data_IF_077942077571
#
_entry.id   IF_077942077571
#
_cell.length_a   1.000
_cell.length_b   1.000
_cell.length_c   1.000
_cell.angle_alpha   90.00
_cell.angle_beta   90.00
_cell.angle_gamma   90.00
#
_symmetry.space_group_name_H-M   'P 1'
#
loop_
_entity.id
_entity.type
_entity.pdbx_description
1 polymer ?
#
# COMPACT_ATOMS: atom_id res chain seq x y z
N UNK A 1 43.50 56.11 -36.11
CA UNK A 1 42.21 55.36 -35.51
C UNK A 1 41.78 54.09 -35.39
N UNK A 2 43.35 53.43 -35.62
CA UNK A 2 42.91 51.67 -34.96
C UNK A 2 43.23 51.64 -33.91
N UNK A 3 43.48 52.32 -32.58
CA UNK A 3 43.22 52.00 -31.12
C UNK A 3 41.57 51.92 -30.91
N UNK A 4 41.73 52.57 -31.22
CA UNK A 4 40.04 52.69 -30.14
C UNK A 4 38.79 51.34 -30.35
N UNK A 5 39.07 51.02 -31.88
CA UNK A 5 38.65 49.51 -31.87
C UNK A 5 38.53 48.51 -31.45
N UNK A 6 39.83 48.32 -31.22
CA UNK A 6 40.51 46.80 -30.00
C UNK A 6 39.65 47.18 -28.73
N UNK A 7 39.90 48.27 -28.14
CA UNK A 7 39.34 48.49 -27.04
C UNK A 7 37.51 48.64 -26.33
N UNK A 8 36.94 48.67 -27.55
CA UNK A 8 35.81 48.31 -27.43
C UNK A 8 35.42 46.63 -27.71
N UNK A 9 35.95 46.03 -28.49
CA UNK A 9 35.55 44.76 -28.68
C UNK A 9 36.20 44.03 -27.43
N UNK A 10 37.12 44.40 -27.01
CA UNK A 10 37.69 43.98 -25.57
C UNK A 10 36.33 44.05 -24.53
N UNK A 11 35.95 45.48 -24.32
CA UNK A 11 34.33 45.66 -23.97
C UNK A 11 33.68 44.26 -23.73
N UNK A 12 32.85 44.13 -25.25
CA UNK A 12 32.24 43.63 -25.43
C UNK A 12 32.56 42.14 -25.70
N UNK A 13 33.32 41.42 -25.58
CA UNK A 13 34.14 40.17 -25.06
C UNK A 13 33.94 40.01 -23.44
N UNK A 14 34.35 41.11 -22.96
CA UNK A 14 34.30 40.93 -21.00
C UNK A 14 32.59 40.64 -20.88
N UNK A 15 31.62 41.49 -21.53
CA UNK A 15 30.45 41.52 -21.18
C UNK A 15 29.31 40.02 -21.39
N UNK A 16 30.18 39.35 -22.60
CA UNK A 16 29.21 38.18 -23.27
C UNK A 16 30.03 37.24 -22.03
N UNK A 17 30.84 37.42 -21.33
CA UNK A 17 31.82 36.29 -20.46
C UNK A 17 30.66 36.41 -18.75
N UNK A 18 29.84 37.22 -18.50
CA UNK A 18 29.58 37.27 -17.51
C UNK A 18 27.74 36.59 -17.36
N UNK A 19 27.33 36.67 -19.07
CA UNK A 19 26.17 36.18 -19.00
C UNK A 19 25.68 34.29 -18.12
N UNK A 20 26.73 33.53 -18.19
CA UNK A 20 26.78 31.98 -17.46
C UNK A 20 27.55 31.93 -16.47
N UNK A 21 26.61 32.66 -15.40
CA UNK A 21 26.50 31.88 -14.13
C UNK A 21 25.63 30.65 -14.48
N UNK A 22 25.92 29.58 -14.31
CA UNK A 22 25.49 28.66 -13.94
C UNK A 22 25.08 28.40 -12.34
N UNK A 23 24.05 29.07 -11.90
CA UNK A 23 23.75 28.79 -10.65
C UNK A 23 24.15 27.65 -10.28
N UNK A 24 25.33 26.87 -9.91
CA UNK A 24 24.76 25.32 -9.28
C UNK A 24 24.20 25.44 -8.08
N UNK A 25 22.60 25.16 -8.43
CA UNK A 25 21.87 24.68 -8.05
C UNK A 25 21.99 23.50 -6.49
N UNK A 26 22.42 24.20 -5.46
CA UNK A 26 22.99 23.17 -3.84
C UNK A 26 21.42 22.46 -3.72
N UNK A 27 21.73 21.48 -4.93
CA UNK A 27 20.49 20.49 -4.73
C UNK A 27 20.88 19.91 -3.46
N UNK A 28 21.44 19.45 -3.28
CA UNK A 28 21.61 18.59 -1.62
C UNK A 28 21.50 19.34 -0.35
N UNK A 29 21.71 20.53 -0.58
CA UNK A 29 21.38 21.65 0.22
C UNK A 29 19.67 22.05 0.63
N UNK A 30 18.95 22.03 -0.50
CA UNK A 30 18.05 22.09 -0.56
C UNK A 30 16.78 21.13 -0.17
N UNK A 31 17.28 20.03 -0.66
CA UNK A 31 17.05 18.67 -0.06
C UNK A 31 16.88 18.28 1.42
N UNK A 32 18.31 18.94 2.03
CA UNK A 32 18.56 18.53 3.58
C UNK A 32 17.25 19.63 4.15
N UNK A 33 16.92 20.59 3.46
CA UNK A 33 16.02 21.99 4.11
C UNK A 33 14.71 21.48 4.04
N UNK A 34 14.35 20.54 2.86
CA UNK A 34 12.92 20.34 2.75
C UNK A 34 12.53 19.02 3.66
N UNK A 35 13.65 18.38 3.40
CA UNK A 35 13.76 16.87 4.98
C UNK A 35 13.35 17.44 5.63
N UNK A 36 14.39 18.20 6.47
CA UNK A 36 14.14 19.20 8.26
C UNK A 36 12.99 19.90 7.97
N UNK A 37 12.52 20.61 7.26
CA UNK A 37 11.22 21.16 7.28
C UNK A 37 9.96 20.23 7.62
N UNK A 38 9.74 19.39 6.64
CA UNK A 38 8.46 18.45 6.52
C UNK A 38 8.52 17.39 7.48
N UNK A 39 10.02 17.20 8.02
CA UNK A 39 10.01 16.21 9.18
C UNK A 39 10.09 16.63 10.47
N UNK A 40 9.83 18.73 10.55
CA UNK A 40 9.84 18.86 12.05
C UNK A 40 8.11 18.44 12.83
N UNK A 41 8.48 19.00 14.05
CA UNK A 41 7.52 18.27 15.06
C UNK A 41 6.14 19.57 14.95
N UNK A 42 6.49 20.68 13.94
CA UNK A 42 5.75 21.67 13.51
C UNK A 42 4.16 21.21 12.76
N UNK A 43 5.06 20.04 11.74
CA UNK A 43 3.94 19.56 10.90
C UNK A 43 3.34 18.20 11.09
N UNK A 44 3.82 18.17 12.63
CA UNK A 44 2.52 17.07 13.33
C UNK A 44 2.16 15.58 12.45
N UNK A 45 3.53 14.86 11.92
CA UNK A 45 3.63 14.15 11.47
C UNK A 45 2.54 13.84 9.45
N UNK A 46 2.37 14.97 9.17
CA UNK A 46 1.38 15.58 7.97
C UNK A 46 0.43 14.73 7.89
N UNK A 47 -0.28 13.98 8.81
CA UNK A 47 -1.55 13.33 8.36
C UNK A 47 -2.78 14.09 8.03
N UNK A 48 -3.36 13.90 6.59
CA UNK A 48 -4.27 14.10 5.64
C UNK A 48 -5.69 14.61 6.64
N UNK A 49 -6.11 15.57 6.66
CA UNK A 49 -7.02 16.31 7.31
C UNK A 49 -6.71 16.76 8.83
N UNK A 50 -5.54 16.98 9.13
CA UNK A 50 -5.19 17.51 10.34
C UNK A 50 -4.46 18.88 9.94
N UNK A 51 -4.30 19.83 11.03
CA UNK A 51 -3.43 21.23 10.75
C UNK A 51 -2.05 20.37 10.50
N UNK A 52 -1.25 19.96 10.62
CA UNK A 52 0.01 19.48 10.34
C UNK A 52 0.28 18.78 8.58
N UNK A 53 -1.22 18.22 8.12
CA UNK A 53 -1.18 18.01 6.93
C UNK A 53 -1.89 19.22 5.91
N UNK A 54 -2.47 20.04 6.71
CA UNK A 54 -3.10 21.23 5.98
C UNK A 54 -1.73 21.88 5.63
N UNK A 55 -0.76 22.69 6.75
CA UNK A 55 0.62 23.01 6.24
C UNK A 55 1.74 22.59 5.80
N UNK A 56 1.75 20.90 5.48
CA UNK A 56 2.19 20.15 4.48
C UNK A 56 2.10 20.52 2.89
N UNK A 57 0.68 20.46 2.75
CA UNK A 57 0.46 21.07 1.19
C UNK A 57 0.56 22.30 0.86
N UNK A 58 0.52 22.82 1.52
CA UNK A 58 0.90 24.33 1.58
C UNK A 58 2.36 24.93 1.36
N UNK A 59 3.07 24.00 2.24
CA UNK A 59 4.66 24.17 1.75
C UNK A 59 4.89 23.60 0.82
N UNK A 60 4.38 22.45 -0.02
CA UNK A 60 4.30 21.62 -0.91
C UNK A 60 4.09 22.79 -2.10
N UNK A 61 3.26 23.29 -1.98
CA UNK A 61 2.25 24.14 -3.45
C UNK A 61 3.78 25.67 -3.58
N UNK A 62 4.09 26.35 -2.01
CA UNK A 62 4.77 27.06 -1.95
C UNK A 62 6.24 26.82 -2.62
N UNK A 63 6.62 25.40 -2.05
CA UNK A 63 8.22 24.98 -3.14
C UNK A 63 7.85 24.82 -4.53
N UNK A 64 6.78 24.18 -5.27
CA UNK A 64 7.06 24.38 -6.69
C UNK A 64 6.48 25.68 -7.22
N UNK A 65 5.78 26.47 -6.56
CA UNK A 65 5.86 28.38 -7.16
C UNK A 65 7.24 28.66 -7.10
N UNK A 66 8.12 28.47 -6.16
CA UNK A 66 9.27 28.98 -6.44
C UNK A 66 10.52 28.25 -7.36
N UNK A 67 9.78 26.72 -7.61
CA UNK A 67 10.28 26.28 -8.74
C UNK A 67 10.04 26.99 -10.12
N UNK A 68 9.41 27.57 -9.69
CA UNK A 68 8.05 27.90 -11.17
C UNK A 68 7.59 26.74 -12.03
N UNK A 69 7.05 25.74 -11.21
CA UNK A 69 6.36 24.63 -12.07
C UNK A 69 4.97 25.18 -11.94
N UNK A 70 4.12 25.48 -12.82
CA UNK A 70 2.81 25.70 -13.00
C UNK A 70 1.88 24.51 -12.66
N UNK A 71 0.88 24.80 -11.97
CA UNK A 71 -0.19 23.61 -11.37
C UNK A 71 -1.24 23.24 -12.74
N UNK A 72 -1.38 22.06 -12.19
CA UNK A 72 -2.07 21.38 -13.73
C UNK A 72 -3.71 22.26 -13.31
N UNK A 73 -4.00 22.53 -14.32
CA UNK A 73 -5.23 23.49 -14.26
C UNK A 73 -5.19 24.67 -13.35
N UNK A 74 -6.14 25.14 -13.08
CA UNK A 74 -6.26 26.98 -11.79
C UNK A 74 -5.71 26.60 -10.29
N UNK A 75 -5.25 25.39 -10.03
CA UNK A 75 -4.94 25.10 -8.45
C UNK A 75 -3.78 24.02 -8.33
N UNK A 76 -2.62 24.23 -7.33
CA UNK A 76 -1.54 23.38 -6.97
C UNK A 76 -2.59 22.14 -6.06
N UNK A 77 -3.91 22.48 -5.87
CA UNK A 77 -4.80 21.47 -4.88
C UNK A 77 -5.53 20.56 -5.51
N UNK A 78 -6.00 19.62 -5.49
CA UNK A 78 -7.47 18.84 -6.30
C UNK A 78 -8.09 18.36 -4.96
N UNK A 79 -9.37 18.56 -4.86
CA UNK A 79 -10.47 18.23 -3.82
C UNK A 79 -10.46 16.56 -3.59
N UNK A 80 -9.77 15.54 -2.81
CA UNK A 80 -10.41 14.14 -3.05
C UNK A 80 -11.19 13.89 -1.39
N UNK A 81 -12.44 13.62 -1.92
CA UNK A 81 -13.40 13.54 -0.89
C UNK A 81 -13.16 11.74 -0.07
N UNK A 82 -13.06 11.71 1.08
CA UNK A 82 -12.35 10.39 2.06
C UNK A 82 -13.19 10.61 2.90
N UNK A 83 -13.01 8.90 3.05
CA UNK A 83 -14.47 8.30 4.13
C UNK A 83 -13.36 8.00 4.98
N UNK A 84 -13.59 8.30 6.13
CA UNK A 84 -12.65 7.05 7.70
C UNK A 84 -13.56 6.26 8.31
N UNK A 85 -13.01 5.55 8.05
CA UNK A 85 -13.86 4.06 8.78
C UNK A 85 -12.93 3.60 10.18
N UNK A 86 -13.36 3.61 11.34
CA UNK A 86 -12.68 3.13 12.62
C UNK A 86 -13.51 1.97 13.15
N UNK A 87 -12.81 1.03 13.31
CA UNK A 87 -13.26 -0.33 14.23
C UNK A 87 -13.99 -0.36 15.67
N UNK A 88 -14.89 -0.64 16.12
CA UNK A 88 -15.44 -0.50 16.91
C UNK A 88 -14.57 -1.39 18.10
N UNK A 89 -14.48 -1.11 19.09
CA UNK A 89 -13.52 -2.07 20.32
C UNK A 89 -14.37 -3.27 20.55
N UNK A 90 -15.32 -3.71 20.26
CA UNK A 90 -16.52 -4.88 19.92
C UNK A 90 -16.40 -5.42 19.07
N UNK A 91 -15.07 -5.51 18.06
CA UNK A 91 -14.98 -5.87 16.91
C UNK A 91 -14.01 -7.28 17.26
N UNK A 92 -14.75 -7.94 16.58
CA UNK A 92 -13.80 -9.66 16.89
C UNK A 92 -14.07 -10.37 15.27
N UNK A 93 -12.64 -11.15 15.25
CA UNK A 93 -13.21 -12.43 14.46
C UNK A 93 -12.95 -13.40 15.16
N UNK A 94 -13.48 -14.74 14.50
CA UNK A 94 -13.66 -15.81 15.33
C UNK A 94 -13.38 -16.85 14.23
N UNK A 95 -12.69 -17.83 13.95
CA UNK A 95 -12.19 -19.05 13.27
C UNK A 95 -12.87 -20.37 13.51
N UNK A 96 -13.57 -21.30 13.06
CA UNK A 96 -14.23 -22.26 13.39
C UNK A 96 -13.43 -23.50 12.63
N UNK A 97 -12.41 -24.55 13.37
CA UNK A 97 -12.29 -25.63 12.98
C UNK A 97 -12.78 -26.92 13.07
N UNK A 98 -13.53 -27.86 12.39
CA UNK A 98 -14.45 -29.01 13.17
C UNK A 98 -15.00 -28.36 14.07
N UNK A 99 -16.02 -27.47 14.31
CA UNK A 99 -16.68 -27.44 15.29
C UNK A 99 -15.82 -26.44 16.56
N UNK A 100 -14.80 -26.68 16.59
CA UNK A 100 -13.95 -26.10 17.87
C UNK A 100 -13.81 -24.15 17.24
N UNK A 101 -14.19 -23.26 18.23
CA UNK A 101 -14.15 -21.99 17.97
C UNK A 101 -13.13 -21.49 18.72
N UNK A 102 -12.33 -20.65 17.78
CA UNK A 102 -11.09 -19.69 18.75
C UNK A 102 -11.13 -18.02 18.06
N UNK A 103 -11.67 -17.31 19.33
CA UNK A 103 -11.41 -15.77 18.79
C UNK A 103 -10.25 -15.28 19.28
N UNK A 104 -9.82 -14.46 17.79
CA UNK A 104 -8.55 -14.08 17.75
C UNK A 104 -8.39 -12.51 18.28
N UNK A 105 -6.97 -12.55 19.07
CA UNK A 105 -6.46 -11.48 19.36
C UNK A 105 -6.32 -10.22 18.23
N UNK A 106 -7.31 -9.19 18.51
CA UNK A 106 -6.78 -7.77 17.41
C UNK A 106 -5.77 -7.40 17.67
N UNK A 107 -5.13 -7.21 16.90
CA UNK A 107 -3.55 -6.88 17.12
C UNK A 107 -2.54 -7.67 17.00
N UNK A 108 -2.49 -8.36 17.66
CA UNK A 108 -1.43 -9.90 17.92
C UNK A 108 -1.34 -10.72 16.70
N UNK A 109 -2.64 -11.64 17.27
CA UNK A 109 -3.04 -12.35 15.98
C UNK A 109 -3.86 -12.09 14.61
N UNK A 110 -4.49 -11.19 14.85
CA UNK A 110 -5.12 -10.45 13.39
C UNK A 110 -5.18 -9.36 13.45
N UNK A 111 -5.42 -8.77 12.00
CA UNK A 111 -5.59 -7.07 12.03
C UNK A 111 -6.91 -7.77 11.22
N UNK A 112 -7.86 -6.94 10.99
CA UNK A 112 -8.89 -6.55 10.21
C UNK A 112 -9.65 -5.21 9.80
N UNK A 113 -10.52 -5.35 9.09
CA UNK A 113 -10.98 -4.14 8.64
C UNK A 113 -12.06 -4.32 7.63
N UNK A 114 -12.86 -2.98 7.16
CA UNK A 114 -13.88 -2.84 6.38
C UNK A 114 -13.79 -1.83 5.16
N UNK A 115 -14.28 -1.85 3.96
CA UNK A 115 -14.24 -0.80 3.42
C UNK A 115 -15.44 -0.14 2.92
N UNK A 116 -16.34 -1.23 3.30
CA UNK A 116 -17.79 -0.82 3.65
C UNK A 116 -18.60 0.18 4.72
N UNK A 117 -18.55 1.90 4.05
CA UNK A 117 -19.00 2.49 4.70
C UNK A 117 -20.52 2.57 5.28
N UNK A 118 -20.33 1.75 5.89
CA UNK A 118 -21.54 1.23 6.83
C UNK A 118 -21.02 1.18 8.30
N UNK A 119 -22.39 1.38 9.06
CA UNK A 119 -22.16 1.36 10.51
C UNK A 119 -22.16 0.10 11.45
N UNK A 120 -22.69 -0.99 10.72
CA UNK A 120 -22.65 -2.46 11.08
C UNK A 120 -22.31 -3.02 9.78
N UNK A 121 -21.14 -4.32 9.85
CA UNK A 121 -21.24 -5.63 8.94
C UNK A 121 -20.80 -6.42 9.61
N UNK A 122 -21.17 -7.92 9.43
CA UNK A 122 -21.31 -8.92 9.59
C UNK A 122 -21.19 -10.16 8.35
N UNK A 123 -19.85 -10.29 8.86
CA UNK A 123 -19.50 -12.35 8.21
C UNK A 123 -19.87 -13.06 8.67
N UNK A 124 -20.76 -14.41 8.47
CA UNK A 124 -21.15 -15.35 9.27
C UNK A 124 -20.96 -16.44 8.28
N UNK A 125 -20.75 -17.71 9.05
CA UNK A 125 -20.52 -18.62 8.09
C UNK A 125 -19.51 -18.83 6.92
N UNK A 126 -19.02 -18.18 6.62
CA UNK A 126 -18.16 -17.97 5.60
C UNK A 126 -16.65 -18.90 5.23
N UNK A 127 -17.14 -19.71 4.62
CA UNK A 127 -16.04 -21.20 4.51
C UNK A 127 -14.70 -20.07 4.23
N UNK A 128 -13.50 -20.94 4.85
CA UNK A 128 -12.52 -20.52 4.44
C UNK A 128 -11.84 -21.57 3.09
N UNK A 129 -11.38 -20.96 2.18
CA UNK A 129 -10.83 -21.36 0.81
C UNK A 129 -9.20 -21.01 0.29
N UNK A 130 -8.48 -21.80 0.82
CA UNK A 130 -6.54 -21.91 0.35
C UNK A 130 -7.03 -21.44 -1.16
N UNK A 131 -6.08 -20.04 -1.31
CA UNK A 131 -6.13 -19.75 -3.47
C UNK A 131 -4.89 -20.05 -3.12
N UNK A 132 -3.82 -20.02 -2.80
CA UNK A 132 -2.78 -19.78 -3.27
C UNK A 132 -2.02 -18.65 -3.18
N UNK A 133 -1.53 -17.63 -3.93
CA UNK A 133 -1.18 -16.59 -3.82
C UNK A 133 -1.98 -16.01 -4.24
N UNK A 134 -3.25 -16.00 -4.50
CA UNK A 134 -4.40 -15.34 -4.96
C UNK A 134 -4.04 -14.46 -6.29
N UNK A 135 -3.75 -14.95 -7.31
CA UNK A 135 -3.16 -13.75 -8.50
C UNK A 135 -3.75 -14.93 -9.62
N UNK A 136 -4.73 -13.68 -10.56
CA UNK A 136 -4.93 -14.31 -12.08
C UNK A 136 -3.76 -13.18 -12.38
N UNK A 137 -3.16 -13.70 -13.64
CA UNK A 137 -2.32 -13.48 -13.86
C UNK A 137 -1.91 -13.67 -15.59
N UNK A 138 -2.61 -13.45 -16.26
CA UNK A 138 -2.89 -14.39 -17.58
C UNK A 138 -1.54 -14.03 -18.44
N UNK A 139 -0.80 -13.42 -18.73
CA UNK A 139 0.58 -12.84 -19.35
C UNK A 139 1.68 -13.61 -18.56
N UNK A 140 1.60 -14.55 -16.99
CA UNK A 140 2.22 -15.50 -16.89
C UNK A 140 1.63 -16.95 -16.56
N UNK A 141 0.47 -17.24 -17.37
CA UNK A 141 -0.26 -18.44 -17.23
C UNK A 141 -0.46 -18.65 -16.19
N UNK A 142 -0.88 -17.53 -15.10
CA UNK A 142 -0.96 -18.25 -13.84
C UNK A 142 -2.55 -17.61 -13.65
N UNK A 143 -3.31 -18.53 -12.77
CA UNK A 143 -4.57 -18.16 -12.22
C UNK A 143 -4.68 -19.05 -11.20
N UNK A 144 -4.73 -18.63 -9.67
CA UNK A 144 -4.87 -19.39 -8.33
C UNK A 144 -6.25 -19.51 -8.34
N UNK A 145 -7.33 -18.93 -8.98
CA UNK A 145 -8.68 -19.00 -8.90
C UNK A 145 -9.06 -20.21 -10.04
N UNK A 146 -8.60 -20.50 -10.70
CA UNK A 146 -8.86 -21.81 -11.89
C UNK A 146 -9.98 -22.66 -11.22
N UNK A 147 -10.75 -23.12 -12.09
CA UNK A 147 -11.24 -24.76 -11.28
C UNK A 147 -12.18 -23.84 -9.73
N UNK A 148 -12.04 -23.12 -8.70
CA UNK A 148 -12.01 -22.89 -7.65
C UNK A 148 -13.53 -21.28 -7.72
N UNK A 149 -14.73 -21.73 -7.23
CA UNK A 149 -15.73 -21.14 -7.07
C UNK A 149 -15.38 -20.39 -5.73
N UNK A 150 -14.69 -18.92 -5.23
CA UNK A 150 -14.74 -18.18 -4.51
C UNK A 150 -15.96 -17.69 -3.34
N UNK A 151 -16.78 -17.51 -4.60
CA UNK A 151 -18.19 -16.42 -4.72
C UNK A 151 -18.75 -16.80 -3.21
N UNK A 152 -19.04 -15.41 -2.24
CA UNK A 152 -19.58 -15.60 -0.85
C UNK A 152 -18.74 -15.76 -0.10
N UNK A 153 -17.61 -16.59 -0.02
CA UNK A 153 -16.16 -17.14 1.14
C UNK A 153 -15.44 -16.46 1.26
N UNK A 154 -14.92 -16.77 2.27
CA UNK A 154 -13.18 -16.51 2.63
C UNK A 154 -12.08 -16.94 2.34
N UNK A 155 -11.45 -16.16 1.22
CA UNK A 155 -10.49 -16.58 0.85
C UNK A 155 -9.08 -16.23 1.80
N UNK A 156 -8.48 -17.58 1.75
CA UNK A 156 -6.87 -17.48 2.82
C UNK A 156 -5.83 -17.33 1.76
N UNK A 157 -4.54 -16.20 1.36
CA UNK A 157 -3.74 -16.53 0.85
C UNK A 157 -2.32 -15.36 1.73
N UNK A 158 -1.50 -16.37 0.05
CA UNK A 158 -0.09 -16.04 0.58
C UNK A 158 0.35 -14.26 0.41
N UNK A 159 1.38 -13.63 1.01
CA UNK A 159 1.86 -12.24 0.48
C UNK A 159 2.98 -12.90 -0.48
N UNK A 160 2.76 -11.75 -1.00
CA UNK A 160 4.36 -11.72 -2.02
C UNK A 160 3.49 -12.80 -3.87
N UNK A 161 4.10 -13.11 -4.64
CA UNK A 161 3.81 -13.78 -4.95
C UNK A 161 5.21 -14.90 -5.36
N UNK A 162 4.47 -15.72 -6.86
CA UNK A 162 5.50 -17.20 -6.81
C UNK A 162 6.83 -17.11 -7.29
N UNK A 163 7.18 -15.96 -7.87
CA UNK A 163 8.84 -15.75 -8.10
C UNK A 163 9.77 -15.42 -6.82
N UNK A 164 9.10 -14.73 -6.09
CA UNK A 164 9.63 -15.17 -4.58
C UNK A 164 10.29 -16.11 -3.85
N UNK A 165 9.54 -16.89 -3.99
CA UNK A 165 9.54 -18.23 -3.39
C UNK A 165 10.42 -19.39 -4.12
N UNK A 166 10.10 -19.21 -5.58
CA UNK A 166 10.80 -19.73 -6.55
C UNK A 166 12.20 -19.07 -7.09
N UNK A 167 12.41 -18.00 -6.99
CA UNK A 167 13.37 -17.30 -7.27
C UNK A 167 14.18 -17.56 -8.38
N UNK A 168 12.89 -17.59 -9.93
CA UNK A 168 12.79 -17.89 -10.84
C UNK A 168 12.35 -16.36 -11.40
N UNK A 169 13.73 -15.56 -12.29
CA UNK A 169 13.44 -14.18 -12.99
C UNK A 169 12.57 -14.25 -13.78
N UNK A 170 12.27 -15.59 -14.56
CA UNK A 170 11.03 -15.38 -15.70
C UNK A 170 9.52 -15.72 -15.07
N UNK A 171 9.34 -16.24 -14.39
CA UNK A 171 8.16 -15.74 -12.99
C UNK A 171 7.92 -14.78 -11.83
N UNK A 172 7.16 -14.04 -12.20
CA UNK A 172 6.90 -12.50 -11.23
C UNK A 172 7.99 -12.00 -11.53
N UNK A 173 9.12 -11.69 -11.78
CA UNK A 173 10.57 -11.00 -11.83
C UNK A 173 11.45 -11.90 -10.62
N UNK A 174 11.12 -12.57 -10.39
CA UNK A 174 11.73 -13.90 -9.19
C UNK A 174 11.74 -13.23 -7.54
N UNK A 175 12.68 -12.61 -7.18
CA UNK A 175 12.40 -12.25 -5.86
C UNK A 175 12.06 -10.95 -5.64
N UNK A 176 12.24 -10.18 -6.73
CA UNK A 176 11.60 -8.65 -6.94
C UNK A 176 9.98 -8.51 -6.90
N UNK A 177 9.33 -8.26 -5.72
CA UNK A 177 7.85 -7.82 -5.65
C UNK A 177 7.21 -7.52 -6.90
N UNK A 178 6.58 -8.23 -7.47
CA UNK A 178 5.83 -7.62 -9.01
C UNK A 178 4.02 -6.86 -8.07
N UNK A 179 3.56 -6.14 -9.07
CA UNK A 179 1.91 -5.91 -8.39
C UNK A 179 1.32 -6.69 -7.82
N UNK A 180 1.17 -7.93 -8.39
CA UNK A 180 0.60 -9.10 -8.08
C UNK A 180 0.67 -9.54 -7.04
N UNK A 181 2.30 -9.41 -6.29
CA UNK A 181 2.48 -9.84 -5.08
C UNK A 181 2.15 -8.69 -3.47
N UNK A 182 1.70 -7.23 -4.33
CA UNK A 182 1.12 -6.52 -3.67
C UNK A 182 -0.09 -6.55 -2.66
N UNK A 183 -0.39 -6.65 -1.22
CA UNK A 183 -1.81 -6.60 -0.36
C UNK A 183 -2.84 -5.77 -1.33
N UNK A 184 -2.40 -4.42 -1.76
CA UNK A 184 -3.79 -3.69 -2.45
C UNK A 184 -4.53 -4.97 -3.65
N UNK A 185 -3.18 -5.45 -4.53
CA UNK A 185 -3.81 -6.09 -5.63
C UNK A 185 -4.63 -7.72 -5.30
N UNK A 186 -4.08 -7.96 -4.12
CA UNK A 186 -4.90 -9.57 -3.51
C UNK A 186 -6.04 -9.25 -2.91
N UNK A 187 -6.67 -8.12 -2.02
CA UNK A 187 -7.61 -7.56 -1.36
C UNK A 187 -8.42 -7.21 -3.25
N UNK A 188 -8.10 -6.62 -4.07
CA UNK A 188 -8.70 -6.14 -5.05
C UNK A 188 -8.77 -7.71 -5.95
N UNK A 189 -8.47 -8.35 -6.04
CA UNK A 189 -8.63 -9.38 -7.27
C UNK A 189 -9.71 -10.45 -6.39
N UNK A 190 -9.69 -10.73 -5.02
CA UNK A 190 -10.54 -11.36 -4.35
C UNK A 190 -11.68 -11.10 -4.20
N UNK A 191 -11.52 -9.81 -4.30
CA UNK A 191 -13.33 -8.84 -4.32
C UNK A 191 -13.59 -9.31 -5.71
N UNK A 192 -13.24 -8.88 -7.05
CA UNK A 192 -12.95 -9.36 -8.20
C UNK A 192 -13.57 -10.57 -8.19
N UNK A 193 -13.51 -12.06 -7.68
CA UNK A 193 -13.84 -13.10 -7.60
C UNK A 193 -14.71 -13.22 -6.84
N UNK A 194 -15.29 -12.48 -6.75
CA UNK A 194 -16.71 -12.29 -5.27
C UNK A 194 -16.70 -13.01 -3.76
N UNK A 195 -15.05 -12.69 -3.61
CA UNK A 195 -14.74 -13.58 -1.96
C UNK A 195 -15.44 -12.50 -1.14
N UNK A 196 -16.18 -13.12 -0.07
CA UNK A 196 -17.02 -12.00 1.01
C UNK A 196 -15.82 -11.53 1.86
N UNK A 197 -14.93 -12.35 2.20
CA UNK A 197 -13.72 -12.33 3.19
C UNK A 197 -12.19 -12.58 2.74
N UNK A 198 -11.52 -12.06 3.07
CA UNK A 198 -10.25 -12.28 2.45
C UNK A 198 -9.44 -11.89 3.52
N UNK A 199 -8.47 -13.25 3.90
CA UNK A 199 -6.87 -13.01 4.73
C UNK A 199 -5.58 -13.40 4.10
N UNK A 200 -4.82 -12.59 4.10
CA UNK A 200 -3.05 -12.58 4.04
C UNK A 200 -2.74 -13.32 4.53
N UNK A 201 -1.77 -14.62 4.79
CA UNK A 201 -0.95 -15.20 5.53
C UNK A 201 0.37 -14.00 5.35
N UNK A 202 0.45 -13.28 6.40
CA UNK A 202 1.47 -12.65 6.60
C UNK A 202 3.30 -13.40 6.76
N UNK A 203 4.14 -13.47 5.91
CA UNK A 203 5.51 -13.82 6.68
C UNK A 203 6.77 -12.42 6.07
N UNK A 204 7.36 -12.19 7.15
CA UNK A 204 8.39 -11.58 7.30
C UNK A 204 8.82 -11.03 5.81
N UNK A 205 10.05 -12.26 5.95
CA UNK A 205 10.60 -12.00 4.33
C UNK A 205 9.98 -12.00 3.20
N UNK A 206 8.62 -12.58 3.43
CA UNK A 206 7.84 -11.82 1.70
C UNK A 206 7.15 -10.92 1.57
N UNK A 207 6.83 -10.33 3.16
CA UNK A 207 6.16 -9.05 2.79
C UNK A 207 7.40 -7.87 2.57
N UNK A 208 8.65 -7.94 3.44
CA UNK A 208 9.88 -7.32 3.95
C UNK A 208 9.81 -6.56 4.60
N UNK A 209 8.94 -7.03 5.55
CA UNK A 209 8.68 -6.12 6.92
C UNK A 209 7.83 -6.96 8.32
N UNK A 210 8.39 -6.62 9.41
CA UNK A 210 7.82 -7.55 10.69
C UNK A 210 6.21 -7.16 10.58
N UNK A 211 5.83 -8.59 12.14
CA UNK A 211 4.42 -8.25 11.48
C UNK A 211 3.88 -6.92 12.63
N UNK A 212 4.74 -6.23 13.41
CA UNK A 212 4.36 -4.97 13.94
C UNK A 212 4.02 -3.41 13.33
N UNK A 213 4.55 -4.10 11.96
CA UNK A 213 4.22 -2.97 11.34
C UNK A 213 3.12 -3.04 10.47
N UNK A 214 2.04 -4.63 10.48
CA UNK A 214 1.01 -4.67 10.41
C UNK A 214 -0.15 -4.20 11.43
N UNK A 215 0.60 -4.39 12.62
CA UNK A 215 -0.44 -4.09 13.78
C UNK A 215 -0.55 -2.78 13.51
N UNK A 216 0.30 -1.98 13.72
CA UNK A 216 0.75 -0.52 13.91
C UNK A 216 -0.06 0.51 12.55
N UNK A 217 -0.10 -0.23 11.36
CA UNK A 217 -0.56 0.41 10.34
C UNK A 217 -2.02 0.30 10.53
N UNK A 218 -2.47 -0.80 11.27
CA UNK A 218 -4.00 -0.79 11.43
C UNK A 218 -4.78 -0.56 12.32
N UNK A 219 -4.52 -0.34 13.57
CA UNK A 219 -4.85 0.78 14.42
C UNK A 219 -5.20 1.85 14.16
N UNK A 220 -6.46 2.12 15.09
CA UNK A 220 -7.34 3.25 15.02
C UNK A 220 -7.91 3.64 13.29
N UNK A 221 -8.11 4.71 13.51
CA UNK A 221 -8.97 5.57 12.07
C UNK A 221 -8.28 5.29 10.26
N UNK A 222 -8.56 4.04 9.84
CA UNK A 222 -8.41 4.27 8.45
C UNK A 222 -8.87 4.75 7.39
N UNK A 223 -8.03 5.62 6.60
CA UNK A 223 -8.97 6.88 5.71
C UNK A 223 -8.96 5.69 4.32
N UNK A 224 -9.79 5.98 3.48
CA UNK A 224 -9.86 5.38 2.04
C UNK A 224 -11.19 6.23 1.39
N UNK A 225 -10.43 6.55 0.02
CA UNK A 225 -11.54 7.08 -0.90
C UNK A 225 -13.02 6.81 -0.53
N UNK A 226 -13.86 7.67 -0.93
CA UNK A 226 -15.30 7.97 -0.93
C UNK A 226 -15.97 7.12 -2.11
N UNK A 227 -16.10 5.81 -2.17
CA UNK A 227 -16.65 5.80 -3.08
C UNK A 227 -18.36 5.36 -2.94
N UNK A 228 -18.66 5.85 -4.53
CA UNK A 228 -20.17 6.03 -5.02
C UNK A 228 -20.93 4.43 -4.65
N UNK A 229 -20.43 3.62 -4.75
CA UNK A 229 -21.12 2.29 -4.03
C UNK A 229 -20.74 1.90 -2.63
N UNK A 230 -20.09 2.94 -1.95
CA UNK A 230 -20.14 2.63 -0.52
C UNK A 230 -18.90 1.83 0.41
N UNK A 231 -18.17 1.17 -1.15
CA UNK A 231 -17.31 0.75 -0.81
C UNK A 231 -17.81 -1.03 -1.38
N UNK A 232 -18.94 -1.59 -1.63
CA UNK A 232 -19.57 -3.02 -1.66
C UNK A 232 -19.22 -3.48 -3.01
N UNK A 233 -18.58 -3.15 -3.26
CA UNK A 233 -17.95 -3.92 -4.65
C UNK A 233 -16.13 -4.54 -3.94
N UNK A 234 -16.49 -3.93 -2.82
CA UNK A 234 -14.89 -4.58 -1.94
C UNK A 234 -15.40 -5.69 -0.96
N UNK A 235 -14.66 -6.86 -0.53
CA UNK A 235 -14.54 -7.98 0.54
C UNK A 235 -15.27 -7.03 1.48
N UNK A 236 -16.04 -7.68 2.02
CA UNK A 236 -16.92 -7.11 3.27
C UNK A 236 -16.39 -7.24 4.34
N UNK A 237 -14.73 -8.37 4.78
CA UNK A 237 -13.96 -8.09 5.43
C UNK A 237 -12.71 -8.25 4.66
N UNK A 238 -11.59 -7.30 4.93
CA UNK A 238 -9.88 -7.33 4.81
C UNK A 238 -8.74 -7.86 5.69
N UNK A 239 -8.31 -8.74 6.10
CA UNK A 239 -7.56 -9.04 6.86
C UNK A 239 -6.38 -9.72 6.87
N UNK A 240 -5.58 -9.47 7.67
CA UNK A 240 -4.10 -10.24 7.81
C UNK A 240 -3.79 -11.36 9.38
N UNK A 241 -3.12 -12.19 8.83
CA UNK A 241 -2.90 -13.06 10.09
C UNK A 241 -1.34 -13.57 10.08
N UNK A 242 -0.64 -13.42 11.20
CA UNK A 242 0.59 -13.91 11.07
C UNK A 242 0.62 -15.65 10.98
N UNK A 243 1.85 -15.69 10.22
CA UNK A 243 1.73 -17.49 9.66
C UNK A 243 1.83 -18.31 10.60
N UNK A 244 2.39 -18.03 11.42
CA UNK A 244 2.81 -19.28 12.88
C UNK A 244 1.35 -18.96 13.57
N UNK A 245 0.72 -17.81 13.74
CA UNK A 245 -1.02 -17.82 14.27
C UNK A 245 -1.88 -18.70 13.33
N UNK A 246 -1.71 -18.53 12.09
CA UNK A 246 -2.54 -19.50 11.18
C UNK A 246 -2.07 -20.72 11.12
N UNK A 247 -1.00 -21.51 10.97
CA UNK A 247 -0.22 -22.81 10.99
C UNK A 247 -1.10 -23.38 12.25
N UNK A 248 -0.78 -22.67 13.38
CA UNK A 248 -1.18 -23.09 14.90
C UNK A 248 -2.74 -23.30 14.94
N UNK A 249 -3.56 -22.82 13.85
CA UNK A 249 -4.81 -22.73 13.90
C UNK A 249 -4.91 -23.97 12.95
N UNK A 250 -4.21 -24.17 12.10
CA UNK A 250 -4.73 -25.83 11.34
C UNK A 250 -3.79 -26.68 11.53
N UNK A 251 -2.40 -26.74 12.09
CA UNK A 251 -2.31 -27.98 12.56
C UNK A 251 -3.01 -29.47 12.73
N UNK A 252 -4.40 -29.19 13.82
CA UNK A 252 -4.81 -30.74 14.03
C UNK A 252 -6.49 -30.64 12.54
N UNK A 253 -6.16 -30.03 12.17
CA UNK A 253 -7.14 -30.53 10.60
C UNK A 253 -6.18 -31.27 9.75
N UNK A 254 -4.85 -31.49 9.78
CA UNK A 254 -3.94 -32.33 9.13
C UNK A 254 -3.15 -31.30 8.08
N UNK A 255 -3.60 -30.33 7.65
CA UNK A 255 -2.64 -29.66 6.80
C UNK A 255 -1.22 -29.01 7.56
N UNK A 256 -0.90 -28.65 6.83
CA UNK A 256 0.15 -27.78 7.70
C UNK A 256 0.48 -26.28 6.73
N UNK A 257 1.51 -25.96 6.83
CA UNK A 257 1.63 -24.50 6.40
C UNK A 257 2.63 -24.68 4.86
N UNK A 258 3.71 -25.49 5.26
CA UNK A 258 4.91 -26.05 4.63
C UNK A 258 3.43 -26.83 3.17
N UNK A 259 2.91 -27.86 3.45
CA UNK A 259 2.01 -28.34 2.38
C UNK A 259 1.21 -27.26 1.29
N UNK A 260 0.48 -26.12 2.49
CA UNK A 260 -0.23 -24.93 1.52
C UNK A 260 0.81 -24.21 0.80
N UNK A 261 2.15 -24.11 0.80
CA UNK A 261 3.17 -23.13 -0.07
C UNK A 261 3.47 -24.15 -1.14
N UNK A 262 4.17 -25.43 -0.93
CA UNK A 262 3.91 -26.54 -1.99
C UNK A 262 3.12 -26.41 -2.79
N UNK A 263 1.78 -26.57 -2.12
CA UNK A 263 0.33 -26.39 -3.43
C UNK A 263 0.30 -25.29 -4.18
N UNK A 264 0.73 -24.54 -3.43
CA UNK A 264 0.52 -22.81 -4.25
C UNK A 264 1.72 -23.01 -5.35
N UNK A 265 2.60 -23.67 -5.77
CA UNK A 265 3.42 -23.69 -6.49
C UNK A 265 3.55 -24.40 -7.85
#
# INVERSE_FOLDING_TARGET
MYKLNNIACLFAAILLCYGCSNEVTDTEGQLREWISTLSSDEFEGRKPGTNGGQLTKNYIADQLKKLNIEPLGDSYFVEVPATQITLKNQSYVTLSFRGQDRKLNTGKEIVFWTKHAKEYRKLRDSQLVFVGYGISAPEYNWNDYEGIDVRGKTVVMLINDPGFDTGKLRLFNGKSMTYYGRWTYKFEEAARQGAAGVIILHEEDAAAYPWSTVENSWQGPQLDLTREDLGLSRALVEAWIPHDVFSNLIDFTGFNYDSLKEIAL
#
